data_IF_008863932115
#
_entry.id   IF_008863932115
#
_cell.length_a   1.000
_cell.length_b   1.000
_cell.length_c   1.000
_cell.angle_alpha   90.00
_cell.angle_beta   90.00
_cell.angle_gamma   90.00
#
_symmetry.space_group_name_H-M   'P 1'
#
loop_
_entity.id
_entity.type
_entity.pdbx_description
1 polymer ?
#
# COMPACT_ATOMS: atom_id res chain seq x y z
N UNK A 1 -4.94 4.92 13.62
CA UNK A 1 -5.72 4.61 12.61
C UNK A 1 -6.23 3.37 12.30
N UNK A 2 -7.75 2.59 12.08
CA UNK A 2 -8.14 1.81 11.84
C UNK A 2 -8.87 2.04 10.55
N UNK A 3 -8.69 1.75 9.35
CA UNK A 3 -9.48 1.86 8.17
C UNK A 3 -9.99 0.20 7.98
N UNK A 4 -11.25 0.22 7.71
CA UNK A 4 -11.98 -0.62 7.08
C UNK A 4 -12.81 -0.51 6.19
N UNK A 5 -12.64 -1.09 5.17
CA UNK A 5 -13.17 -0.87 3.42
C UNK A 5 -13.39 -2.21 3.10
N UNK A 6 -14.49 -2.55 2.18
CA UNK A 6 -14.95 -3.45 2.13
C UNK A 6 -14.79 -3.54 0.14
N UNK A 7 -14.08 -4.23 -0.41
CA UNK A 7 -13.44 -3.87 -1.92
C UNK A 7 -14.42 -5.03 -3.03
N UNK A 8 -15.19 -3.56 -3.86
CA UNK A 8 -15.63 -4.31 -4.65
C UNK A 8 -15.40 -4.36 -5.85
N UNK A 9 -15.81 -4.82 -7.16
CA UNK A 9 -15.22 -6.07 -8.45
C UNK A 9 -14.29 -5.28 -8.51
N UNK A 10 -14.28 -4.16 -8.82
CA UNK A 10 -12.81 -3.36 -9.62
C UNK A 10 -11.56 -3.20 -8.51
N UNK A 11 -12.05 -3.59 -7.75
CA UNK A 11 -11.00 -3.47 -6.21
C UNK A 11 -9.70 -3.16 -6.48
N UNK A 12 -8.91 -2.10 -6.53
CA UNK A 12 -8.12 -1.24 -5.75
C UNK A 12 -7.84 -0.55 -5.01
N UNK A 13 -7.47 -0.61 -3.42
CA UNK A 13 -7.33 -0.14 -2.83
C UNK A 13 -5.47 0.55 -2.39
N UNK A 14 -6.10 1.71 -1.85
CA UNK A 14 -4.66 2.30 -1.57
C UNK A 14 -4.37 3.14 -0.07
N UNK A 15 -3.55 2.86 0.63
CA UNK A 15 -3.48 3.64 2.00
C UNK A 15 -2.56 4.97 1.81
N UNK A 16 -2.72 6.15 1.63
CA UNK A 16 -1.80 7.03 1.49
C UNK A 16 -1.25 7.91 2.93
N UNK A 17 0.02 8.25 3.05
CA UNK A 17 0.57 8.81 4.78
C UNK A 17 1.45 9.58 3.85
N UNK A 18 0.88 11.27 4.08
CA UNK A 18 1.91 12.54 3.79
C UNK A 18 1.46 13.84 4.50
N UNK A 19 2.27 14.21 4.25
CA UNK A 19 1.45 15.66 4.61
C UNK A 19 0.36 16.76 2.94
N UNK A 20 0.78 16.15 2.49
CA UNK A 20 -0.61 16.48 1.12
C UNK A 20 -0.51 15.48 0.15
N UNK A 21 -0.94 15.88 -0.85
CA UNK A 21 -1.14 14.27 -2.50
C UNK A 21 0.62 14.32 -3.02
N UNK A 22 1.49 15.52 -2.66
CA UNK A 22 2.66 15.09 -3.22
C UNK A 22 3.51 14.94 -2.65
N UNK A 23 3.78 14.89 -1.28
CA UNK A 23 4.68 14.64 0.00
C UNK A 23 4.16 13.62 0.34
N UNK A 24 4.06 12.15 0.15
CA UNK A 24 3.79 10.96 0.91
C UNK A 24 5.04 10.60 1.33
N UNK A 25 4.75 10.16 2.29
CA UNK A 25 5.74 9.63 3.25
C UNK A 25 5.32 7.95 2.77
N UNK A 26 4.56 7.21 2.78
CA UNK A 26 3.91 6.21 2.21
C UNK A 26 2.84 6.44 1.30
N UNK A 27 3.01 5.93 -0.15
CA UNK A 27 1.38 5.38 -0.48
C UNK A 27 1.86 3.48 -0.61
N UNK A 28 0.83 2.78 -0.15
CA UNK A 28 0.66 1.45 0.21
C UNK A 28 -0.80 1.43 -0.83
N UNK A 29 -0.26 0.27 -2.22
CA UNK A 29 -0.80 0.01 -3.26
C UNK A 29 -0.80 -1.56 -3.84
N UNK A 30 -1.63 -2.66 -2.97
CA UNK A 30 -1.87 -3.37 -3.71
C UNK A 30 -2.28 -3.92 -4.88
N UNK A 31 -1.49 -4.45 -5.89
CA UNK A 31 -2.02 -4.62 -6.83
C UNK A 31 -2.63 -6.21 -6.71
N UNK A 32 -3.97 -6.84 -7.63
CA UNK A 32 -4.10 -7.75 -7.37
C UNK A 32 -3.62 -8.20 -9.07
N UNK A 33 -3.73 -7.64 -10.03
CA UNK A 33 -3.20 -8.51 -11.31
C UNK A 33 -2.33 -6.83 -11.72
N UNK A 34 -0.70 -7.25 -11.85
CA UNK A 34 0.15 -6.14 -12.36
C UNK A 34 0.53 -6.97 -13.32
N UNK A 35 1.15 -6.95 -14.14
CA UNK A 35 1.47 -7.67 -15.54
C UNK A 35 2.81 -7.93 -15.53
N UNK A 36 3.58 -7.34 -14.33
CA UNK A 36 5.13 -8.10 -14.02
C UNK A 36 4.84 -9.13 -13.43
N UNK A 37 4.55 -8.85 -11.98
CA UNK A 37 4.58 -10.01 -11.10
C UNK A 37 2.60 -10.56 -10.77
N UNK A 38 1.90 -10.28 -11.11
CA UNK A 38 0.73 -10.80 -10.90
C UNK A 38 -0.12 -10.41 -9.63
N UNK A 39 0.07 -10.92 -8.23
CA UNK A 39 -0.07 -10.21 -7.13
C UNK A 39 0.45 -9.67 -6.50
N UNK A 40 0.90 -8.50 -6.35
CA UNK A 40 1.83 -7.79 -5.46
C UNK A 40 1.71 -6.82 -4.76
N UNK A 41 2.74 -7.03 -4.02
CA UNK A 41 2.15 -5.79 -2.42
C UNK A 41 2.82 -4.37 -3.16
N UNK A 42 3.11 -3.32 -3.54
CA UNK A 42 3.50 -1.89 -3.87
C UNK A 42 3.61 -0.90 -2.81
N UNK A 43 4.26 -0.30 -2.13
CA UNK A 43 4.86 0.36 -1.55
C UNK A 43 5.79 1.45 -2.57
N UNK A 44 5.87 2.67 -1.97
CA UNK A 44 6.57 4.21 -2.88
C UNK A 44 6.36 4.94 -1.93
N UNK A 45 7.39 5.92 -2.18
CA UNK A 45 7.26 7.37 -1.39
C UNK A 45 6.90 8.53 -2.51
N UNK A 46 6.72 9.48 -2.25
CA UNK A 46 6.21 10.98 -3.07
C UNK A 46 6.85 12.01 -2.60
N UNK A 47 7.72 12.93 -3.34
CA UNK A 47 8.25 13.98 -2.81
C UNK A 47 8.38 15.21 -3.46
N UNK A 48 7.99 15.89 -3.20
CA UNK A 48 7.55 17.05 -4.51
C UNK A 48 6.83 16.99 -5.96
N UNK A 49 5.32 16.19 -5.86
CA UNK A 49 5.28 15.64 -6.93
C UNK A 49 5.68 14.55 -7.48
N UNK A 50 7.14 14.11 -7.05
CA UNK A 50 7.90 12.63 -8.00
C UNK A 50 7.46 11.93 -6.97
N UNK A 51 7.63 10.40 -7.74
CA UNK A 51 7.85 9.06 -7.15
C UNK A 51 9.04 8.69 -6.89
N UNK A 52 9.16 8.43 -6.21
CA UNK A 52 10.61 7.63 -6.05
C UNK A 52 10.67 6.34 -6.22
N UNK A 53 12.11 5.18 -5.92
CA UNK A 53 11.27 3.73 -6.64
C UNK A 53 10.76 3.08 -5.69
N UNK A 54 9.84 2.21 -6.69
CA UNK A 54 8.38 1.03 -6.02
C UNK A 54 9.44 0.11 -4.80
N UNK A 55 9.18 -0.41 -3.78
CA UNK A 55 9.53 -1.66 -3.34
C UNK A 55 8.29 -2.57 -2.90
N UNK A 56 8.35 -3.95 -3.89
CA UNK A 56 7.56 -4.47 -4.63
C UNK A 56 7.77 -6.07 -3.68
N UNK A 57 6.97 -6.35 -3.10
CA UNK A 57 6.39 -7.66 -1.99
C UNK A 57 5.92 -8.76 -2.92
N UNK A 58 6.19 -9.83 -3.63
CA UNK A 58 5.71 -10.56 -4.47
C UNK A 58 5.17 -11.61 -3.81
N UNK A 59 5.50 -12.03 -2.51
CA UNK A 59 4.24 -12.60 -1.63
C UNK A 59 3.02 -11.83 -1.46
N UNK A 60 1.97 -11.55 -2.06
CA UNK A 60 0.79 -10.95 -1.31
C UNK A 60 0.01 -11.84 -0.64
N UNK A 61 -0.01 -11.45 0.53
CA UNK A 61 -1.29 -12.66 1.08
C UNK A 61 -2.43 -11.63 1.06
N UNK A 62 -3.20 -10.95 0.13
CA UNK A 62 -4.42 -9.65 0.42
C UNK A 62 -4.93 -11.09 -0.70
N UNK A 63 -6.50 -11.22 -0.35
CA UNK A 63 -7.26 -11.88 -1.10
C UNK A 63 -8.61 -11.59 -1.40
N UNK A 64 -8.81 -11.12 -2.91
CA UNK A 64 -10.39 -9.97 -3.48
C UNK A 64 -11.59 -10.65 -2.09
N UNK A 65 -12.31 -10.07 -2.02
CA UNK A 65 -13.48 -10.20 -1.24
C UNK A 65 -13.12 -11.07 -0.10
N UNK A 66 -11.69 -10.94 0.80
CA UNK A 66 -11.53 -11.04 2.02
C UNK A 66 -11.30 -9.55 2.90
N UNK A 67 -11.94 -9.83 4.00
CA UNK A 67 -11.12 -8.60 4.80
C UNK A 67 -9.96 -8.91 5.23
N UNK A 68 -8.82 -7.69 5.26
CA UNK A 68 -7.96 -7.48 5.49
C UNK A 68 -7.64 -6.14 6.70
N UNK A 69 -6.79 -6.68 7.97
CA UNK A 69 -5.76 -5.68 8.83
C UNK A 69 -4.32 -5.18 8.30
N UNK A 70 -4.68 -3.86 7.71
CA UNK A 70 -3.23 -3.65 8.06
C UNK A 70 -3.16 -2.40 8.96
N UNK A 71 -1.72 -2.58 9.81
CA UNK A 71 -0.82 -2.31 10.09
C UNK A 71 0.46 -1.64 10.62
N UNK A 72 0.39 0.23 10.26
CA UNK A 72 0.97 0.72 9.72
C UNK A 72 2.21 1.37 11.10
N UNK A 73 3.46 1.05 11.29
CA UNK A 73 4.38 1.42 12.50
C UNK A 73 5.24 2.55 11.87
N UNK A 74 4.84 3.42 12.43
CA UNK A 74 5.82 4.41 11.98
C UNK A 74 7.20 4.49 13.05
N UNK A 75 8.32 4.20 12.64
CA UNK A 75 9.44 4.40 13.76
C UNK A 75 10.40 5.47 12.89
N UNK A 76 11.25 6.16 13.97
CA UNK A 76 12.49 7.09 13.80
C UNK A 76 12.95 7.37 12.20
N UNK A 77 12.95 5.97 11.69
CA UNK A 77 13.91 6.12 10.32
C UNK A 77 12.98 5.22 9.30
N UNK A 78 12.04 4.45 9.70
CA UNK A 78 11.21 3.96 9.02
C UNK A 78 9.54 3.17 8.97
N UNK A 79 8.95 3.08 8.06
CA UNK A 79 7.38 2.97 8.15
C UNK A 79 7.57 1.36 7.57
N UNK A 80 6.62 0.68 8.61
CA UNK A 80 7.11 -0.89 8.74
C UNK A 80 5.23 -1.22 8.13
N UNK A 81 4.87 -2.36 7.49
CA UNK A 81 3.52 -2.70 7.01
C UNK A 81 3.27 -3.95 7.22
N UNK A 82 2.61 -4.32 8.22
CA UNK A 82 2.22 -5.47 8.63
C UNK A 82 0.69 -6.03 8.19
N UNK A 83 0.46 -7.53 8.11
CA UNK A 83 -0.93 -7.66 8.27
C UNK A 83 -0.88 -8.71 9.22
N UNK A 84 -2.35 -8.47 10.07
CA UNK A 84 -2.56 -9.45 10.92
C UNK A 84 -3.90 -9.99 10.48
#
# INVERSE_FOLDING_TARGET
MKLFETLNYTSVFQIDLGCDADDLALHFNPRFHDDTDGAVLVCNSKTDGCWGDEKREIHNPLQRGADVKVIVLCLCREIHVSKV
#
